data_IF_108951274644
#
_entry.id   IF_108951274644
#
_cell.length_a   1.000
_cell.length_b   1.000
_cell.length_c   1.000
_cell.angle_alpha   90.00
_cell.angle_beta   90.00
_cell.angle_gamma   90.00
#
_symmetry.space_group_name_H-M   'P 1'
#
loop_
_entity.id
_entity.type
_entity.pdbx_description
1 polymer ?
#
# COMPACT_ATOMS: atom_id res chain seq x y z
N UNK A 1 18.46 -8.65 -7.49
CA UNK A 1 17.72 -7.39 -7.24
C UNK A 1 16.18 -7.69 -8.09
N UNK A 2 16.39 -8.16 -9.21
CA UNK A 2 14.74 -7.89 -10.13
C UNK A 2 13.95 -9.01 -10.00
N UNK A 3 14.18 -9.85 -9.13
CA UNK A 3 13.23 -10.73 -8.34
C UNK A 3 12.86 -10.55 -7.47
N UNK A 4 13.91 -9.43 -6.41
CA UNK A 4 13.03 -9.30 -5.20
C UNK A 4 12.50 -8.24 -5.06
N UNK A 5 12.56 -7.07 -6.20
CA UNK A 5 11.28 -6.38 -6.73
C UNK A 5 9.57 -6.24 -6.75
N UNK A 6 10.12 -7.66 -7.60
CA UNK A 6 8.91 -8.03 -8.11
C UNK A 6 7.84 -8.87 -6.73
N UNK A 7 8.77 -9.87 -6.11
CA UNK A 7 8.17 -10.16 -5.09
C UNK A 7 8.00 -9.19 -4.05
N UNK A 8 8.44 -8.09 -3.52
CA UNK A 8 7.91 -6.90 -2.81
C UNK A 8 6.76 -6.29 -3.63
N UNK A 9 6.92 -5.90 -4.64
CA UNK A 9 5.17 -5.03 -5.40
C UNK A 9 4.23 -6.35 -5.48
N UNK A 10 4.60 -7.95 -5.40
CA UNK A 10 3.82 -8.56 -5.61
C UNK A 10 3.06 -8.66 -3.75
N UNK A 11 3.86 -8.67 -3.21
CA UNK A 11 3.34 -8.60 -1.31
C UNK A 11 2.54 -7.50 -1.31
N UNK A 12 3.21 -6.19 -1.79
CA UNK A 12 1.91 -4.68 -1.81
C UNK A 12 0.86 -5.20 -2.50
N UNK A 13 1.06 -5.72 -3.50
CA UNK A 13 -0.70 -5.78 -4.84
C UNK A 13 -1.51 -6.59 -3.50
N UNK A 14 -1.35 -7.97 -3.13
CA UNK A 14 -2.05 -8.41 -2.29
C UNK A 14 -2.52 -8.11 -0.77
N UNK A 15 -1.37 -7.11 -0.62
CA UNK A 15 -2.10 -6.33 0.88
C UNK A 15 -3.10 -5.45 0.71
N UNK A 16 -2.93 -5.05 -0.61
CA UNK A 16 -3.70 -3.62 -0.86
C UNK A 16 -5.14 -4.38 -1.29
N UNK A 17 -5.00 -5.36 -2.13
CA UNK A 17 -6.49 -6.33 -1.95
C UNK A 17 -7.30 -6.76 -0.95
N UNK A 18 -6.34 -7.09 0.01
CA UNK A 18 -6.94 -7.42 1.29
C UNK A 18 -7.37 -6.42 2.05
N UNK A 19 -6.46 -5.19 1.93
CA UNK A 19 -6.98 -4.37 2.64
C UNK A 19 -8.37 -3.42 2.05
N UNK A 20 -8.15 -3.12 0.60
CA UNK A 20 -9.98 -3.24 0.33
C UNK A 20 -10.74 -4.14 0.30
N UNK A 21 -10.70 -5.11 0.50
CA UNK A 21 -11.42 -6.17 1.08
C UNK A 21 -11.73 -5.53 2.12
N UNK A 22 -10.92 -5.41 3.40
CA UNK A 22 -11.82 -4.63 4.38
C UNK A 22 -11.70 -3.40 4.59
N UNK A 23 -11.70 -3.22 4.06
CA UNK A 23 -12.11 -1.09 3.60
C UNK A 23 -13.77 -1.30 3.44
N UNK A 24 -14.04 -1.68 2.16
CA UNK A 24 -15.41 -1.83 1.42
C UNK A 24 -15.76 -2.73 2.20
N UNK A 25 -15.93 -3.86 3.31
CA UNK A 25 -16.68 -4.47 4.33
C UNK A 25 -16.65 -3.42 5.95
N UNK A 26 -16.26 -2.97 6.23
CA UNK A 26 -16.30 -2.46 7.52
C UNK A 26 -17.12 -1.10 7.49
N UNK A 27 -18.00 -1.22 7.80
CA UNK A 27 -18.66 -0.07 8.07
C UNK A 27 -18.41 1.28 9.28
N UNK A 28 -17.79 2.17 8.08
CA UNK A 28 -17.30 3.70 9.29
C UNK A 28 -18.38 4.01 9.89
N UNK A 29 -19.32 2.76 10.93
CA UNK A 29 -20.43 3.70 11.70
C UNK A 29 -19.00 4.31 12.32
N UNK A 30 -19.65 5.51 12.78
CA UNK A 30 -19.13 6.28 14.33
C UNK A 30 -19.97 5.15 15.46
N UNK A 31 -19.08 4.23 16.36
CA UNK A 31 -19.98 3.91 17.52
C UNK A 31 -20.87 4.36 18.03
N UNK A 32 -22.17 4.10 17.88
CA UNK A 32 -23.28 4.14 18.84
C UNK A 32 -23.40 4.29 20.13
N UNK A 33 -23.36 5.60 20.36
CA UNK A 33 -23.51 5.70 21.76
C UNK A 33 -22.24 5.39 22.83
N UNK A 34 -20.96 5.97 22.83
CA UNK A 34 -20.32 5.98 23.34
C UNK A 34 -19.07 4.77 23.55
N UNK A 35 -19.73 3.77 22.72
CA UNK A 35 -18.15 3.02 23.03
C UNK A 35 -17.44 3.21 21.99
N UNK A 36 -16.15 3.08 22.42
CA UNK A 36 -14.78 3.77 21.49
C UNK A 36 -14.90 3.14 20.58
N UNK A 37 -13.73 3.07 19.75
CA UNK A 37 -13.45 2.33 18.27
C UNK A 37 -13.83 1.35 17.79
N UNK A 38 -14.50 0.98 17.10
CA UNK A 38 -15.24 0.21 16.66
C UNK A 38 -14.17 -1.07 16.23
N UNK A 39 -14.06 -2.17 17.24
CA UNK A 39 -13.47 -3.17 16.40
C UNK A 39 -12.71 -3.22 15.20
N UNK A 40 -14.40 -3.77 14.37
CA UNK A 40 -13.29 -3.22 12.72
C UNK A 40 -13.10 -2.09 12.43
N UNK A 41 -13.07 -1.07 12.99
CA UNK A 41 -12.46 0.27 12.74
C UNK A 41 -10.77 0.05 13.13
N UNK A 42 -10.50 -0.47 14.44
CA UNK A 42 -9.08 -0.49 14.89
C UNK A 42 -8.55 -1.71 14.04
N UNK A 43 -8.96 -2.73 13.63
CA UNK A 43 -8.57 -3.68 12.71
C UNK A 43 -8.07 -2.93 11.17
N UNK A 44 -8.70 -2.14 11.21
CA UNK A 44 -8.89 -1.80 9.67
C UNK A 44 -7.45 -0.37 9.81
N UNK A 45 -7.80 -0.05 10.67
CA UNK A 45 -6.30 1.09 11.15
C UNK A 45 -5.03 0.63 11.38
N UNK A 46 -4.84 -0.50 12.09
CA UNK A 46 -3.87 -1.32 12.16
C UNK A 46 -3.34 -2.45 10.74
N UNK A 47 -4.26 -2.84 9.67
CA UNK A 47 -4.20 -2.89 8.32
C UNK A 47 -3.46 -1.86 7.54
N UNK A 48 -4.52 -0.60 8.20
CA UNK A 48 -3.47 1.01 7.28
C UNK A 48 -2.21 0.97 7.16
N UNK A 49 -2.02 0.57 8.89
CA UNK A 49 -0.33 0.86 8.98
C UNK A 49 0.66 -0.13 8.13
N UNK A 50 -0.14 -1.43 8.47
CA UNK A 50 1.20 -2.47 8.09
C UNK A 50 0.65 -2.60 6.50
N UNK A 51 -0.10 -2.23 5.76
CA UNK A 51 -0.20 -1.96 4.24
C UNK A 51 0.78 -0.41 3.84
N UNK A 52 0.47 0.41 4.61
CA UNK A 52 1.65 1.43 4.46
C UNK A 52 2.94 1.25 4.91
N UNK A 53 3.27 0.70 5.32
CA UNK A 53 4.90 0.22 5.63
C UNK A 53 5.40 -0.69 4.48
N UNK A 54 4.55 -1.52 4.66
CA UNK A 54 4.53 -2.31 3.09
C UNK A 54 4.98 -1.28 1.53
N UNK A 55 4.23 -0.80 1.36
CA UNK A 55 4.25 -0.04 0.22
C UNK A 55 5.57 0.98 0.46
N UNK A 56 5.66 1.73 1.46
CA UNK A 56 7.05 2.65 1.92
C UNK A 56 8.06 1.65 1.24
N UNK A 57 8.25 -0.05 2.29
CA UNK A 57 9.47 -0.23 1.79
C UNK A 57 9.56 -0.70 0.08
N UNK A 58 8.44 -1.10 -0.42
CA UNK A 58 8.22 -0.84 -1.95
C UNK A 58 8.82 -0.05 -2.54
N UNK A 59 8.47 1.19 -2.22
CA UNK A 59 8.54 2.60 -2.62
C UNK A 59 10.32 2.78 -2.80
N UNK A 60 10.75 2.43 -1.22
CA UNK A 60 12.23 2.63 -1.22
C UNK A 60 12.84 1.61 -1.91
N UNK A 61 12.76 0.92 -2.19
CA UNK A 61 13.60 0.02 -2.84
C UNK A 61 13.35 0.04 -4.59
N UNK A 62 12.33 0.97 -4.75
CA UNK A 62 12.23 0.59 -6.17
C UNK A 62 12.72 2.47 -7.06
N UNK A 63 12.53 3.28 -5.62
CA UNK A 63 13.13 4.68 -5.49
C UNK A 63 14.50 3.62 -5.80
N UNK A 64 15.79 3.12 -4.95
CA UNK A 64 16.68 2.86 -5.27
C UNK A 64 17.06 2.21 -6.07
N UNK A 65 16.52 1.43 -7.22
CA UNK A 65 16.80 0.80 -8.32
C UNK A 65 16.82 1.80 -9.64
N UNK A 66 15.78 2.74 -9.11
CA UNK A 66 16.04 3.83 -10.48
C UNK A 66 17.12 5.14 -10.22
N UNK A 67 17.52 5.42 -9.11
CA UNK A 67 19.03 6.32 -9.07
C UNK A 67 19.70 5.16 -9.20
N UNK A 68 19.55 3.68 -9.12
CA UNK A 68 21.05 2.76 -9.33
C UNK A 68 21.50 2.96 -10.66
N UNK A 69 22.53 3.82 -11.19
CA UNK A 69 23.07 3.90 -12.34
C UNK A 69 23.20 2.83 -13.95
N UNK A 70 23.10 1.30 -13.14
CA UNK A 70 23.78 0.19 -13.67
C UNK A 70 22.62 0.15 -14.19
N UNK A 71 22.95 -0.20 -15.73
CA UNK A 71 21.77 -0.87 -16.32
C UNK A 71 20.58 -0.66 -17.35
N UNK A 72 20.28 0.21 -18.51
CA UNK A 72 19.27 0.59 -18.71
C UNK A 72 17.93 -0.22 -18.91
N UNK A 73 17.93 -1.50 -19.00
CA UNK A 73 16.64 -2.34 -18.13
C UNK A 73 16.05 -2.43 -17.17
N UNK A 74 16.96 -2.28 -16.17
CA UNK A 74 16.50 -2.03 -14.69
C UNK A 74 16.03 -0.66 -14.68
N UNK A 75 16.51 0.40 -15.28
CA UNK A 75 15.99 1.51 -14.47
C UNK A 75 14.59 1.42 -15.56
N UNK A 76 14.47 1.20 -16.70
CA UNK A 76 12.58 0.97 -16.95
C UNK A 76 11.94 -0.08 -15.72
N UNK A 77 12.62 -1.02 -15.97
CA UNK A 77 11.55 -2.00 -14.21
C UNK A 77 11.28 -0.89 -12.80
N UNK A 78 12.23 -0.05 -12.74
CA UNK A 78 11.96 1.14 -11.78
C UNK A 78 11.50 2.06 -11.51
N UNK A 79 11.17 2.58 -13.32
CA UNK A 79 9.94 3.39 -13.70
C UNK A 79 8.62 2.48 -13.52
N UNK A 80 8.27 1.80 -13.41
CA UNK A 80 7.19 1.07 -13.95
C UNK A 80 6.40 0.93 -12.49
N UNK A 81 8.13 0.45 -11.77
CA UNK A 81 7.30 -0.04 -10.00
C UNK A 81 7.27 1.12 -9.56
N UNK A 82 8.15 2.19 -9.94
CA UNK A 82 7.68 3.38 -9.36
C UNK A 82 5.77 4.17 -9.31
N UNK A 83 5.43 3.63 -10.58
CA UNK A 83 4.25 4.04 -11.43
C UNK A 83 3.18 3.20 -10.89
N UNK A 84 3.20 2.48 -10.48
CA UNK A 84 2.83 1.19 -9.48
C UNK A 84 2.26 1.70 -7.85
N UNK A 85 3.62 2.24 -7.35
CA UNK A 85 3.49 2.20 -5.70
C UNK A 85 2.84 3.57 -5.91
N UNK A 86 2.86 4.59 -7.08
CA UNK A 86 2.25 5.54 -6.80
C UNK A 86 0.71 5.52 -6.99
N UNK A 87 0.48 4.66 -7.86
CA UNK A 87 -1.18 4.54 -8.23
C UNK A 87 -1.87 4.13 -6.84
N UNK A 88 -0.69 3.02 -6.28
CA UNK A 88 -1.15 2.47 -4.73
C UNK A 88 -1.56 3.25 -3.77
N UNK A 89 -0.75 4.80 -3.59
CA UNK A 89 -0.36 5.53 -2.68
C UNK A 89 -1.99 6.11 -2.90
N UNK A 90 -1.91 6.27 -4.08
CA UNK A 90 -3.53 7.40 -4.15
C UNK A 90 -4.46 6.44 -4.23
N UNK A 91 -5.02 5.26 -4.47
CA UNK A 91 -5.98 4.73 -4.02
C UNK A 91 -6.10 4.43 -2.21
N UNK A 92 -4.70 4.45 -2.18
CA UNK A 92 -4.69 4.28 -0.05
C UNK A 92 -5.61 5.95 -0.21
N UNK A 93 -4.79 6.95 -0.61
CA UNK A 93 -5.34 8.27 -0.10
C UNK A 93 -6.74 8.50 -0.12
N UNK A 94 -7.25 8.17 -1.55
CA UNK A 94 -8.39 8.26 -1.81
C UNK A 94 -9.49 7.82 -0.78
N UNK A 95 -9.36 6.26 -0.51
CA UNK A 95 -9.68 5.69 0.25
C UNK A 95 -10.21 6.23 1.89
N UNK A 96 -8.69 7.04 2.28
CA UNK A 96 -8.61 7.25 3.74
C UNK A 96 -9.43 9.00 3.68
N UNK A 97 -9.53 9.79 2.55
CA UNK A 97 -9.98 10.69 2.41
C UNK A 97 -11.97 10.68 2.36
N UNK A 98 -12.03 9.34 1.51
CA UNK A 98 -13.90 8.92 1.94
C UNK A 98 -14.35 8.69 2.80
N UNK A 99 -13.63 7.73 3.83
CA UNK A 99 -14.02 7.83 4.99
C UNK A 99 -14.40 8.44 6.46
#
# INVERSE_FOLDING_TARGET
>A
MKTYLRVSLGVGILMMAVWLGLYANTPFAPGRDGQGPSEAGMLLFFATIALSLALAHATIVTLGMSFSKLVGPLAKEGKIGMGLCAVMWIVMAVCLNLA
#
